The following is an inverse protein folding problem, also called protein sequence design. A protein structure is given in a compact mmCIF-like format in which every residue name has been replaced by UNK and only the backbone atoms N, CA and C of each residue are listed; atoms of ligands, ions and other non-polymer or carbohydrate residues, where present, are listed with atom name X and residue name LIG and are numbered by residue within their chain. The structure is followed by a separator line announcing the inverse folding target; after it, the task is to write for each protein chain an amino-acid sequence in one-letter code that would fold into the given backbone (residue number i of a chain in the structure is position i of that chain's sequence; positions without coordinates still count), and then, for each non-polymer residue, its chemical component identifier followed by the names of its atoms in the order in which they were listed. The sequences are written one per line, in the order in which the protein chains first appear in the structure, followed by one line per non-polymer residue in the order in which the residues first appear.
data_IF_794265062119
#
_entry.id   IF_794265062119
#
_cell.length_a   1.000
_cell.length_b   1.000
_cell.length_c   1.000
_cell.angle_alpha   90.00
_cell.angle_beta   90.00
_cell.angle_gamma   90.00
#
_symmetry.space_group_name_H-M   'P 1'
#
loop_
_entity.id
_entity.type
_entity.pdbx_description
1 polymer ?
#
# COMPACT_ATOMS: atom_id res chain seq x y z
N UNK A 1 -28.26 -4.08 -34.13
CA UNK A 1 -27.34 -3.51 -34.76
C UNK A 1 -27.23 -2.61 -36.05
N UNK A 2 -26.49 -1.26 -36.02
CA UNK A 2 -26.12 -0.81 -36.92
C UNK A 2 -26.28 -1.34 -38.21
N UNK A 3 -26.69 -2.00 -39.76
CA UNK A 3 -26.40 -2.69 -40.18
C UNK A 3 -25.08 -2.26 -41.35
N UNK A 4 -23.99 -1.32 -41.04
CA UNK A 4 -23.03 -1.35 -41.97
C UNK A 4 -22.05 -1.75 -41.34
N UNK A 5 -21.91 -2.21 -39.86
CA UNK A 5 -20.69 -2.78 -39.16
C UNK A 5 -20.70 -4.38 -39.74
N UNK A 6 -19.60 -4.44 -40.93
CA UNK A 6 -18.88 -6.01 -41.35
C UNK A 6 -18.41 -6.27 -40.68
N UNK A 7 -17.43 -5.21 -40.40
CA UNK A 7 -15.84 -5.89 -39.96
C UNK A 7 -15.96 -4.85 -38.20
N UNK A 8 -14.92 -5.35 -37.63
CA UNK A 8 -14.50 -4.35 -36.44
C UNK A 8 -13.43 -3.61 -36.69
N UNK A 9 -13.22 -2.34 -36.25
CA UNK A 9 -12.25 -1.77 -37.04
C UNK A 9 -10.58 -1.42 -36.38
N UNK A 10 -10.45 -2.49 -35.11
CA UNK A 10 -9.84 -2.56 -34.25
C UNK A 10 -9.89 -3.67 -33.36
N UNK A 11 -9.06 -4.60 -32.55
CA UNK A 11 -9.30 -5.30 -31.80
C UNK A 11 -7.80 -5.50 -30.84
N UNK A 12 -7.97 -5.96 -29.69
CA UNK A 12 -7.64 -5.64 -28.32
C UNK A 12 -7.03 -7.07 -27.83
N UNK A 13 -7.00 -6.70 -26.17
CA UNK A 13 -7.20 -8.13 -25.09
C UNK A 13 -7.96 -7.10 -24.23
N UNK A 14 -8.42 -8.22 -23.24
CA UNK A 14 -9.15 -7.76 -22.27
C UNK A 14 -7.99 -7.51 -21.29
N UNK A 15 -7.12 -7.86 -21.18
CA UNK A 15 -6.31 -6.88 -20.05
C UNK A 15 -5.67 -5.59 -20.74
N UNK A 16 -4.84 -5.04 -21.45
CA UNK A 16 -4.85 -4.21 -22.35
C UNK A 16 -5.98 -3.00 -22.55
N UNK A 17 -7.30 -3.56 -22.35
CA UNK A 17 -8.51 -2.28 -22.35
C UNK A 17 -8.33 -2.10 -20.69
N UNK A 18 -8.61 -2.74 -19.81
CA UNK A 18 -8.32 -2.67 -18.26
C UNK A 18 -7.72 -1.97 -17.82
N UNK A 19 -6.39 -2.05 -18.65
CA UNK A 19 -4.99 -0.83 -18.37
C UNK A 19 -5.27 0.20 -18.72
N UNK A 20 -6.07 0.59 -20.13
CA UNK A 20 -6.60 1.51 -20.75
C UNK A 20 -7.27 2.83 -19.66
N UNK A 21 -8.37 1.81 -19.25
CA UNK A 21 -9.57 2.34 -18.89
C UNK A 21 -9.25 2.88 -17.49
N UNK A 22 -8.11 1.88 -16.37
CA UNK A 22 -7.46 2.69 -15.91
C UNK A 22 -6.41 3.93 -15.60
N UNK A 23 -5.89 3.61 -16.73
CA UNK A 23 -5.02 5.02 -16.86
C UNK A 23 -5.39 6.15 -17.51
N UNK A 24 -6.94 6.23 -18.05
CA UNK A 24 -7.51 7.12 -18.42
C UNK A 24 -8.47 7.66 -16.91
N UNK A 25 -7.88 6.83 -15.88
CA UNK A 25 -8.65 7.42 -14.85
C UNK A 25 -10.30 7.49 -14.60
N UNK A 26 -10.56 6.21 -15.45
CA UNK A 26 -12.25 5.96 -15.55
C UNK A 26 -12.26 4.73 -14.49
N UNK A 27 -13.90 5.49 -13.82
CA UNK A 27 -14.48 4.53 -12.86
C UNK A 27 -14.85 3.08 -13.66
N UNK A 28 -15.03 2.29 -13.18
CA UNK A 28 -16.14 0.66 -13.77
C UNK A 28 -16.58 0.81 -12.41
N UNK A 29 -18.28 1.17 -13.43
CA UNK A 29 -19.42 0.42 -12.42
C UNK A 29 -19.89 -0.69 -12.43
N UNK A 30 -19.78 -1.34 -13.98
CA UNK A 30 -19.86 -3.13 -13.23
C UNK A 30 -18.82 -3.64 -14.56
N UNK A 31 -18.41 -4.96 -14.06
CA UNK A 31 -17.80 -5.55 -14.64
C UNK A 31 -17.41 -6.99 -14.75
N UNK A 32 -18.69 -7.41 -15.42
CA UNK A 32 -19.10 -9.15 -15.32
C UNK A 32 -18.88 -9.48 -17.23
N UNK A 33 -17.52 -9.93 -16.92
CA UNK A 33 -16.73 -9.90 -18.60
C UNK A 33 -17.45 -11.38 -18.96
N UNK A 34 -17.47 -12.56 -18.49
CA UNK A 34 -17.97 -13.33 -18.64
C UNK A 34 -19.40 -13.57 -19.21
N UNK A 35 -20.02 -12.49 -18.59
CA UNK A 35 -21.54 -12.13 -19.72
C UNK A 35 -21.48 -10.95 -20.04
N UNK A 36 -20.05 -10.73 -20.84
CA UNK A 36 -20.16 -9.76 -21.72
C UNK A 36 -20.42 -8.17 -21.27
N UNK A 37 -20.85 -8.15 -19.80
CA UNK A 37 -21.30 -6.95 -19.38
C UNK A 37 -20.28 -6.08 -19.17
N UNK A 38 -19.79 -4.81 -19.48
CA UNK A 38 -19.05 -3.86 -18.48
C UNK A 38 -19.12 -2.58 -18.77
N UNK A 39 -19.03 -1.61 -18.00
CA UNK A 39 -18.95 -0.04 -17.88
C UNK A 39 -18.07 0.31 -17.18
N UNK A 40 -17.83 1.59 -17.55
CA UNK A 40 -16.96 2.50 -17.06
C UNK A 40 -16.66 4.03 -17.51
N UNK A 41 -16.95 4.90 -16.65
CA UNK A 41 -17.18 6.14 -16.74
C UNK A 41 -16.52 6.99 -16.57
N UNK A 42 -16.07 8.02 -16.17
CA UNK A 42 -15.02 8.96 -15.75
C UNK A 42 -14.33 10.10 -17.03
N UNK A 43 -14.16 11.47 -16.45
CA UNK A 43 -13.77 12.57 -17.17
C UNK A 43 -14.41 13.06 -18.21
N UNK A 44 -15.90 12.63 -18.93
CA UNK A 44 -16.39 12.90 -19.55
C UNK A 44 -16.46 12.05 -21.26
N UNK A 45 -16.09 10.61 -20.44
CA UNK A 45 -15.96 9.86 -21.28
C UNK A 45 -16.73 8.13 -20.68
N UNK A 46 -17.36 7.50 -21.94
CA UNK A 46 -18.10 6.30 -21.36
C UNK A 46 -17.32 5.35 -22.18
N UNK A 47 -17.43 3.96 -21.46
CA UNK A 47 -17.02 2.97 -21.88
C UNK A 47 -17.84 1.71 -21.81
N UNK A 48 -18.15 1.08 -22.74
CA UNK A 48 -19.50 -0.02 -22.33
C UNK A 48 -18.60 -1.29 -23.36
N UNK A 49 -19.18 -2.35 -22.93
CA UNK A 49 -18.40 -3.46 -23.66
C UNK A 49 -20.61 -4.42 -23.41
N UNK A 50 -20.37 -4.86 -24.83
CA UNK A 50 -21.24 -5.93 -24.74
C UNK A 50 -20.42 -7.37 -25.23
N UNK A 51 -21.45 -8.61 -25.41
CA UNK A 51 -21.07 -9.12 -26.36
C UNK A 51 -22.58 -9.52 -27.48
N UNK A 52 -21.99 -9.85 -28.91
CA UNK A 52 -22.27 -9.67 -30.04
C UNK A 52 -22.43 -11.12 -30.74
N UNK A 53 -23.37 -12.03 -30.82
CA UNK A 53 -23.30 -13.07 -31.60
C UNK A 53 -22.46 -13.37 -32.90
N UNK A 54 -21.42 -13.89 -33.20
CA UNK A 54 -20.58 -14.07 -33.81
C UNK A 54 -19.27 -13.19 -34.39
N UNK A 55 -19.39 -12.14 -33.89
CA UNK A 55 -18.43 -11.01 -33.63
C UNK A 55 -17.33 -11.53 -32.08
N UNK A 56 -18.06 -11.68 -30.76
CA UNK A 56 -17.57 -11.92 -29.50
C UNK A 56 -18.14 -10.71 -28.81
N UNK A 57 -16.83 -10.46 -27.94
CA UNK A 57 -17.30 -9.22 -27.29
C UNK A 57 -16.67 -7.95 -27.90
N UNK A 58 -17.19 -6.77 -28.01
CA UNK A 58 -17.49 -5.67 -28.54
C UNK A 58 -17.81 -4.59 -27.66
N UNK A 59 -16.78 -3.65 -27.59
CA UNK A 59 -16.80 -2.65 -26.89
C UNK A 59 -17.08 -0.94 -28.00
N UNK A 60 -18.18 -0.32 -27.41
CA UNK A 60 -18.15 0.87 -27.70
C UNK A 60 -17.42 2.14 -26.51
N UNK A 61 -16.92 2.87 -27.08
CA UNK A 61 -15.92 3.88 -26.43
C UNK A 61 -16.76 5.39 -26.97
N UNK A 62 -17.46 6.36 -25.92
CA UNK A 62 -17.86 7.59 -26.33
C UNK A 62 -17.13 8.55 -25.19
N UNK A 63 -16.79 9.79 -25.97
CA UNK A 63 -16.08 11.34 -25.52
C UNK A 63 -16.79 12.12 -25.90
N UNK A 64 -17.22 12.45 -24.96
CA UNK A 64 -18.26 13.92 -25.22
C UNK A 64 -17.16 15.36 -25.54
N UNK A 65 -16.69 16.26 -26.29
CA UNK A 65 -16.29 17.40 -27.10
C UNK A 65 -16.14 17.84 -25.21
N UNK A 66 -15.00 18.26 -25.11
CA UNK A 66 -14.80 18.83 -23.63
C UNK A 66 -15.23 20.22 -23.97
N UNK A 67 -15.95 20.64 -23.22
CA UNK A 67 -16.18 22.17 -22.79
C UNK A 67 -15.15 22.58 -22.35
N UNK A 68 -14.43 23.57 -22.66
CA UNK A 68 -12.94 23.89 -21.94
C UNK A 68 -12.55 23.85 -20.93
N UNK A 69 -13.33 23.89 -19.90
CA UNK A 69 -13.05 23.41 -18.48
C UNK A 69 -12.26 22.29 -18.33
N UNK A 70 -11.03 21.87 -18.47
CA UNK A 70 -10.02 21.26 -17.74
C UNK A 70 -10.34 21.37 -16.44
N UNK A 71 -11.17 20.19 -16.12
CA UNK A 71 -11.10 19.96 -13.96
C UNK A 71 -10.05 19.63 -14.16
N UNK A 72 -9.35 20.95 -12.87
CA UNK A 72 -8.33 20.98 -12.28
C UNK A 72 -8.18 19.68 -11.52
N UNK A 73 -8.94 19.21 -11.02
CA UNK A 73 -9.08 17.78 -10.53
C UNK A 73 -8.55 16.69 -11.26
N UNK A 74 -8.63 16.54 -12.63
CA UNK A 74 -7.77 15.10 -13.01
C UNK A 74 -6.71 14.52 -12.10
N UNK A 75 -7.31 13.58 -11.37
CA UNK A 75 -5.82 12.45 -10.40
C UNK A 75 -5.37 11.78 -11.52
N UNK A 76 -4.16 12.20 -12.48
CA UNK A 76 -3.54 10.50 -13.47
C UNK A 76 -2.79 10.09 -12.63
N UNK A 77 -3.13 8.63 -12.77
CA UNK A 77 -2.42 7.49 -12.33
C UNK A 77 -1.36 7.63 -12.71
N UNK A 78 -0.25 6.36 -12.28
CA UNK A 78 1.13 6.47 -12.39
C UNK A 78 0.88 5.56 -14.31
N UNK A 79 1.39 5.99 -15.22
CA UNK A 79 1.74 4.84 -16.40
C UNK A 79 2.55 4.34 -16.77
N UNK A 80 2.43 3.22 -15.73
CA UNK A 80 3.85 2.03 -15.24
C UNK A 80 3.24 0.51 -14.87
N UNK A 81 3.68 -0.45 -15.57
CA UNK A 81 3.26 -1.70 -15.19
C UNK A 81 2.97 -2.25 -13.81
N UNK A 82 3.72 -1.74 -13.13
CA UNK A 82 3.27 -1.80 -11.89
C UNK A 82 1.93 -0.85 -10.88
N UNK A 83 1.94 -0.18 -11.58
CA UNK A 83 0.21 0.53 -11.27
C UNK A 83 -0.50 -0.09 -11.85
N UNK A 84 -0.79 -0.81 -13.12
CA UNK A 84 -1.72 -1.70 -13.70
C UNK A 84 -2.11 -2.85 -12.79
N UNK A 85 -1.08 -3.56 -12.63
CA UNK A 85 -1.06 -4.94 -11.81
C UNK A 85 -1.63 -4.08 -10.06
N UNK A 86 -1.30 -3.16 -9.69
CA UNK A 86 -2.24 -3.14 -8.81
C UNK A 86 -3.46 -2.47 -8.87
N UNK A 87 -3.96 -1.67 -9.67
CA UNK A 87 -5.28 -1.30 -10.18
C UNK A 87 -5.74 -2.82 -10.41
N UNK A 88 -5.32 -3.92 -10.75
CA UNK A 88 -5.73 -5.20 -10.50
C UNK A 88 -5.51 -6.30 -9.56
N UNK A 89 -5.16 -5.57 -8.08
CA UNK A 89 -5.01 -5.86 -6.70
C UNK A 89 -3.89 -7.13 -7.03
N UNK A 90 -2.92 -6.69 -7.68
CA UNK A 90 -2.08 -7.55 -7.86
C UNK A 90 -0.85 -6.59 -6.90
N UNK A 91 -0.19 -7.10 -6.08
CA UNK A 91 1.33 -6.95 -5.48
C UNK A 91 2.33 -7.37 -6.47
N UNK A 92 3.35 -6.32 -6.72
CA UNK A 92 4.59 -7.05 -7.47
C UNK A 92 6.17 -6.37 -6.59
N UNK A 93 6.82 -7.33 -6.93
CA UNK A 93 8.06 -6.45 -6.04
C UNK A 93 9.25 -7.31 -6.95
N UNK A 94 10.45 -6.74 -7.12
CA UNK A 94 11.23 -7.25 -7.65
C UNK A 94 12.62 -7.74 -7.27
N UNK A 95 12.97 -7.68 -5.48
CA UNK A 95 13.14 -9.05 -4.58
C UNK A 95 12.98 -10.31 -4.86
N UNK A 96 11.97 -10.37 -4.95
CA UNK A 96 11.56 -12.11 -4.88
C UNK A 96 11.09 -12.14 -6.17
N UNK A 97 10.95 -11.52 -7.55
CA UNK A 97 9.71 -12.14 -8.67
C UNK A 97 8.27 -11.95 -8.35
N UNK A 98 7.91 -12.57 -7.33
CA UNK A 98 6.68 -12.92 -7.04
C UNK A 98 5.47 -11.89 -7.27
N UNK A 99 4.06 -12.32 -7.88
CA UNK A 99 2.90 -11.25 -7.75
C UNK A 99 2.32 -12.08 -6.46
N UNK A 100 1.85 -11.34 -5.84
CA UNK A 100 1.05 -11.77 -4.81
C UNK A 100 -0.74 -11.11 -5.15
N UNK A 101 -2.01 -11.96 -5.51
CA UNK A 101 -3.44 -11.27 -6.20
C UNK A 101 -3.62 -11.20 -4.70
N UNK A 102 -4.37 -9.72 -4.44
CA UNK A 102 -5.62 -9.69 -3.48
C UNK A 102 -6.61 -9.82 -3.57
N UNK A 103 -6.98 -9.68 -5.36
CA UNK A 103 -8.84 -9.18 -5.63
C UNK A 103 -8.57 -10.91 -6.32
N UNK A 104 -9.89 -11.46 -6.20
CA UNK A 104 -10.67 -12.46 -6.79
C UNK A 104 -12.08 -12.28 -6.89
N UNK A 105 -12.87 -12.76 -8.32
CA UNK A 105 -13.97 -12.45 -8.00
C UNK A 105 -14.71 -13.12 -7.48
N UNK A 106 -16.05 -11.97 -7.01
CA UNK A 106 -16.95 -12.50 -6.52
C UNK A 106 -17.07 -13.57 -5.12
N UNK A 107 -15.97 -13.37 -4.33
CA UNK A 107 -15.25 -14.27 -2.83
C UNK A 107 -15.08 -13.34 -1.83
N UNK A 108 -16.11 -14.02 -0.75
CA UNK A 108 -15.54 -13.19 0.20
C UNK A 108 -14.04 -12.78 0.54
N UNK A 109 -13.84 -11.29 1.44
CA UNK A 109 -12.73 -10.66 1.20
C UNK A 109 -11.34 -11.64 2.04
N UNK A 110 -11.74 -12.29 2.84
CA UNK A 110 -11.05 -13.63 3.42
C UNK A 110 -10.65 -14.52 2.35
N UNK A 111 -11.28 -14.89 1.93
CA UNK A 111 -11.10 -16.09 -0.19
C UNK A 111 -10.16 -15.37 -0.48
N UNK A 112 -10.91 -14.52 -0.85
CA UNK A 112 -9.86 -13.24 -1.82
C UNK A 112 -8.09 -13.24 -1.20
N UNK A 113 -8.24 -12.77 0.26
CA UNK A 113 -6.67 -13.12 0.28
C UNK A 113 -5.93 -14.07 0.51
N UNK A 114 -7.08 -15.69 0.54
CA UNK A 114 -6.33 -16.63 1.19
C UNK A 114 -5.00 -16.77 0.60
N UNK A 115 -5.07 -16.89 -0.77
CA UNK A 115 -3.59 -16.42 -1.68
C UNK A 115 -2.33 -15.91 -1.12
N UNK A 116 -2.73 -14.72 -0.61
CA UNK A 116 -1.60 -14.19 0.07
C UNK A 116 -1.38 -14.77 1.44
N UNK A 117 -2.75 -14.83 2.01
CA UNK A 117 -2.08 -15.46 3.92
C UNK A 117 -1.07 -16.37 3.80
N UNK A 118 -2.06 -17.76 2.98
CA UNK A 118 -1.08 -19.04 2.49
C UNK A 118 0.27 -18.57 2.59
N UNK A 119 0.69 -17.72 1.38
CA UNK A 119 2.07 -17.71 0.93
C UNK A 119 2.91 -16.94 1.80
N UNK A 120 2.29 -16.17 2.88
CA UNK A 120 2.87 -15.43 4.15
C UNK A 120 2.90 -16.79 5.54
N UNK A 121 2.40 -17.91 5.05
CA UNK A 121 1.97 -18.79 6.43
C UNK A 121 1.55 -18.16 7.37
N UNK A 122 0.53 -17.42 7.23
CA UNK A 122 -0.42 -16.87 8.14
C UNK A 122 -0.35 -17.70 9.49
N UNK A 123 0.09 -17.91 10.84
CA UNK A 123 -0.52 -18.45 11.68
C UNK A 123 -1.93 -18.42 12.21
N UNK A 124 -2.62 -19.91 12.50
CA UNK A 124 -4.08 -19.69 12.55
C UNK A 124 -4.88 -18.39 13.92
N UNK A 125 -3.89 -18.44 14.77
CA UNK A 125 -4.25 -16.88 15.73
C UNK A 125 -4.12 -16.00 15.53
N UNK A 126 -3.38 -15.41 14.49
CA UNK A 126 -2.66 -14.52 13.54
C UNK A 126 -3.99 -14.14 12.86
N UNK A 127 -4.56 -15.20 11.56
CA UNK A 127 -5.28 -15.52 10.82
C UNK A 127 -6.90 -15.31 11.66
N UNK A 128 -7.41 -15.76 12.56
CA UNK A 128 -7.98 -15.20 13.92
C UNK A 128 -8.62 -13.94 13.88
N UNK A 129 -7.34 -13.54 14.42
CA UNK A 129 -7.17 -12.01 14.86
C UNK A 129 -7.32 -11.00 13.53
N UNK A 130 -6.50 -11.04 12.01
CA UNK A 130 -7.25 -10.66 10.76
C UNK A 130 -8.84 -10.39 10.71
N UNK A 131 -9.54 -11.92 11.01
CA UNK A 131 -10.35 -11.83 11.04
C UNK A 131 -12.08 -10.94 11.66
N UNK A 132 -10.97 -11.31 12.79
CA UNK A 132 -12.01 -10.19 13.76
C UNK A 132 -11.64 -8.81 13.52
N UNK A 133 -10.49 -8.50 13.17
CA UNK A 133 -10.20 -7.06 12.56
C UNK A 133 -10.90 -6.33 11.91
N UNK A 134 -11.52 -7.46 10.65
CA UNK A 134 -12.21 -7.03 9.19
C UNK A 134 -13.78 -6.94 9.81
N UNK A 135 -14.20 -7.60 11.26
CA UNK A 135 -15.39 -7.58 11.39
C UNK A 135 -15.89 -6.36 11.87
N UNK A 136 -14.42 -5.83 12.48
CA UNK A 136 -14.95 -4.67 13.39
C UNK A 136 -15.23 -3.25 12.33
N UNK A 137 -16.47 -2.75 12.89
CA UNK A 137 -17.07 -1.53 11.68
C UNK A 137 -16.68 -0.27 11.77
N UNK A 138 -16.17 -0.06 13.10
CA UNK A 138 -15.91 1.66 13.70
C UNK A 138 -14.47 1.84 13.11
N UNK A 139 -13.67 1.24 12.77
CA UNK A 139 -12.71 2.54 12.13
C UNK A 139 -11.61 1.52 10.91
N UNK A 140 -11.88 1.95 9.76
CA UNK A 140 -11.24 1.97 8.44
C UNK A 140 -9.86 1.47 8.87
N UNK A 141 -9.29 2.30 9.67
CA UNK A 141 -7.97 2.39 9.88
C UNK A 141 -7.07 1.69 11.14
N UNK A 142 -8.37 0.36 11.33
CA UNK A 142 -7.78 -0.38 12.10
C UNK A 142 -8.17 -1.88 11.08
N UNK A 143 -8.16 -2.45 10.13
CA UNK A 143 -8.05 -3.24 9.28
C UNK A 143 -6.89 -4.20 8.87
N UNK A 144 -6.85 -5.39 9.07
CA UNK A 144 -6.15 -6.32 8.73
C UNK A 144 -4.50 -5.74 9.26
N UNK A 145 -4.39 -5.64 10.17
CA UNK A 145 -2.98 -5.06 11.22
C UNK A 145 -2.04 -6.37 11.17
N UNK A 146 -0.89 -5.39 9.98
CA UNK A 146 0.60 -6.03 9.88
C UNK A 146 0.26 -6.69 8.01
N UNK A 147 -0.87 -6.89 7.77
CA UNK A 147 -1.18 -7.32 6.66
C UNK A 147 -1.36 -5.93 5.21
N UNK A 148 -1.84 -5.23 5.81
CA UNK A 148 -2.11 -3.51 4.77
C UNK A 148 -0.28 -3.18 4.42
N UNK A 149 0.17 -3.57 5.70
CA UNK A 149 1.64 -2.62 5.65
C UNK A 149 2.87 -3.54 4.64
N UNK A 150 2.29 -4.62 4.07
CA UNK A 150 2.55 -5.34 3.05
C UNK A 150 2.50 -4.72 1.69
N UNK A 151 2.01 -4.33 1.84
CA UNK A 151 1.39 -2.94 0.38
C UNK A 151 2.52 -2.08 0.01
N UNK A 152 2.93 -1.47 0.74
CA UNK A 152 4.44 -0.48 0.93
C UNK A 152 5.97 -1.29 1.05
N UNK A 153 5.90 -2.44 2.17
CA UNK A 153 6.43 -3.25 2.15
C UNK A 153 6.92 -3.80 0.95
N UNK A 154 6.19 -4.66 0.12
CA UNK A 154 6.19 -5.51 -0.82
C UNK A 154 6.23 -4.67 -2.01
N UNK A 155 5.87 -3.84 -2.49
CA UNK A 155 5.81 -3.26 -3.20
C UNK A 155 7.54 -2.23 -3.91
N UNK A 156 7.46 -2.50 -5.29
CA UNK A 156 8.77 -1.73 -5.78
C UNK A 156 7.92 -0.44 -5.55
N UNK A 157 9.01 0.71 -6.11
CA UNK A 157 8.91 2.35 -6.20
C UNK A 157 8.36 2.55 -7.68
N UNK A 158 6.97 3.23 -7.76
CA UNK A 158 5.88 3.33 -8.65
C UNK A 158 6.23 4.40 -9.38
N UNK A 159 6.27 5.72 -8.40
CA UNK A 159 6.34 6.35 -9.65
C UNK A 159 7.08 7.25 -10.70
N UNK A 160 6.96 7.72 -11.63
CA UNK A 160 8.16 7.51 -13.04
C UNK A 160 8.92 8.79 -12.20
N UNK A 161 10.21 8.48 -12.66
CA UNK A 161 11.69 9.43 -12.58
C UNK A 161 11.07 10.75 -12.91
N UNK A 162 11.33 12.20 -12.28
CA UNK A 162 11.18 13.39 -12.67
C UNK A 162 9.55 13.69 -12.67
N UNK A 163 8.94 13.13 -12.74
CA UNK A 163 7.28 13.00 -12.31
C UNK A 163 6.98 13.48 -11.23
N UNK A 164 5.96 14.25 -11.30
CA UNK A 164 5.13 14.34 -9.77
C UNK A 164 3.71 13.96 -10.00
N UNK A 165 3.49 12.56 -11.21
CA UNK A 165 1.96 11.84 -10.87
C UNK A 165 2.65 10.69 -10.32
N UNK A 166 1.94 10.23 -9.10
CA UNK A 166 2.20 9.40 -7.96
C UNK A 166 1.08 8.53 -7.60
N UNK A 167 -0.09 8.85 -8.14
CA UNK A 167 -1.13 7.89 -7.90
C UNK A 167 -1.90 6.87 -8.66
N UNK A 168 -1.92 5.68 -7.51
CA UNK A 168 -2.23 4.66 -7.97
C UNK A 168 -3.64 4.23 -7.11
N UNK A 169 -4.05 2.77 -7.27
CA UNK A 169 -5.50 2.25 -6.91
C UNK A 169 -4.92 1.41 -5.80
N UNK A 170 -5.79 1.15 -4.59
CA UNK A 170 -5.40 0.50 -3.81
C UNK A 170 -5.79 -1.43 -4.13
N UNK A 171 -4.70 -2.12 -4.34
CA UNK A 171 -5.01 -3.02 -4.53
C UNK A 171 -5.95 -4.13 -3.62
N UNK A 172 -6.27 -3.67 -2.44
CA UNK A 172 -7.14 -4.37 -1.83
C UNK A 172 -8.54 -4.52 -1.89
N UNK A 173 -9.40 -5.02 -1.89
CA UNK A 173 -11.27 -4.77 -2.17
C UNK A 173 -11.57 -4.02 -0.72
N UNK A 174 -10.87 -3.76 -0.38
CA UNK A 174 -11.45 -2.59 1.24
C UNK A 174 -10.50 -1.61 1.08
N UNK A 175 -11.14 -0.16 1.51
CA UNK A 175 -10.07 0.66 2.11
C UNK A 175 -9.00 -0.02 3.21
N UNK A 176 -7.71 0.48 3.52
CA UNK A 176 -6.69 0.02 3.90
C UNK A 176 -6.06 1.27 4.61
N UNK A 177 -5.40 1.94 5.75
CA UNK A 177 -4.65 2.42 6.44
C UNK A 177 -3.69 1.28 6.88
N UNK A 178 -2.20 1.82 6.14
CA UNK A 178 -0.98 1.28 7.06
C UNK A 178 -0.13 2.09 7.94
N UNK A 179 0.08 1.15 8.32
CA UNK A 179 0.99 2.21 9.54
C UNK A 179 2.21 3.08 9.13
N UNK A 180 2.56 2.84 7.34
CA UNK A 180 3.26 3.88 7.23
C UNK A 180 3.15 5.41 6.66
N UNK A 181 1.70 5.25 6.43
CA UNK A 181 0.97 6.89 6.59
C UNK A 181 0.98 7.65 7.89
N UNK A 182 0.79 6.73 8.55
CA UNK A 182 0.18 7.29 10.11
C UNK A 182 1.94 8.16 10.80
N UNK A 183 1.10 9.09 11.37
CA UNK A 183 2.46 10.44 12.13
C UNK A 183 2.74 9.72 13.43
N UNK A 184 1.76 8.73 14.02
CA UNK A 184 1.75 8.08 15.15
C UNK A 184 2.92 6.92 14.72
N UNK A 185 2.89 6.48 14.20
CA UNK A 185 4.06 5.73 14.02
C UNK A 185 5.62 5.83 13.63
N UNK A 186 5.65 7.24 13.09
CA UNK A 186 6.48 8.06 12.91
C UNK A 186 7.48 8.62 13.81
N UNK A 187 6.27 9.32 15.01
CA UNK A 187 7.23 9.68 16.07
C UNK A 187 7.30 8.61 16.81
N UNK A 188 6.59 7.85 17.10
CA UNK A 188 6.86 6.76 17.95
C UNK A 188 8.51 5.97 17.90
N UNK A 189 8.17 5.41 16.56
CA UNK A 189 9.69 4.63 16.28
C UNK A 189 10.63 6.00 16.35
N UNK A 190 10.53 6.51 16.29
CA UNK A 190 12.03 7.48 16.16
C UNK A 190 12.38 8.30 17.76
N UNK A 191 11.35 8.03 18.83
CA UNK A 191 11.14 8.73 20.43
C UNK A 191 11.42 7.49 20.66
N UNK A 192 11.49 5.83 20.05
CA UNK A 192 11.88 4.61 20.60
C UNK A 192 13.45 4.35 20.28
N UNK A 193 14.02 4.92 19.35
CA UNK A 193 15.46 4.88 18.38
C UNK A 193 16.51 5.95 19.43
N UNK A 194 15.46 7.22 19.69
CA UNK A 194 15.84 8.23 20.29
C UNK A 194 16.40 7.72 21.96
N UNK A 195 15.57 7.08 22.48
CA UNK A 195 15.63 6.31 23.97
C UNK A 195 16.95 5.39 24.00
N UNK A 196 16.93 4.39 23.13
CA UNK A 196 18.17 3.87 22.73
C UNK A 196 19.38 4.27 22.41
N UNK A 197 19.63 5.66 21.64
CA UNK A 197 20.04 6.38 20.97
C UNK A 197 22.14 5.60 21.16
N UNK A 198 22.02 5.77 22.30
CA UNK A 198 23.52 4.89 22.83
C UNK A 198 23.90 3.57 22.58
N UNK A 199 22.85 2.65 21.79
CA UNK A 199 23.10 1.01 22.29
C UNK A 199 22.84 0.72 20.83
N UNK A 200 22.35 1.97 19.69
CA UNK A 200 21.93 1.47 18.21
C UNK A 200 22.86 1.02 17.75
N UNK A 201 22.67 0.49 16.83
CA UNK A 201 23.56 -0.48 15.71
C UNK A 201 23.89 0.75 14.33
N UNK A 202 24.78 0.70 13.98
CA UNK A 202 25.11 2.10 12.71
C UNK A 202 24.17 2.38 12.03
N UNK A 203 23.31 1.14 11.29
CA UNK A 203 22.32 0.80 10.81
C UNK A 203 21.30 2.02 11.62
N UNK A 204 20.72 1.55 12.70
CA UNK A 204 19.65 1.85 13.69
C UNK A 204 20.03 3.42 13.73
N UNK A 205 21.06 3.66 13.90
CA UNK A 205 21.74 5.19 13.85
C UNK A 205 21.04 6.31 12.84
N UNK A 206 21.57 5.32 11.27
CA UNK A 206 21.42 6.05 10.07
C UNK A 206 19.83 6.18 10.56
N UNK A 207 18.43 5.15 10.45
CA UNK A 207 17.10 5.36 10.40
C UNK A 207 17.03 6.35 11.49
N UNK A 208 17.66 6.43 12.45
CA UNK A 208 17.23 7.69 13.69
C UNK A 208 17.83 8.84 12.75
N UNK A 209 19.03 9.10 11.98
CA UNK A 209 18.92 10.35 11.58
C UNK A 209 18.23 10.61 10.29
N UNK A 210 17.61 9.78 9.86
CA UNK A 210 16.64 10.08 8.38
C UNK A 210 15.40 10.74 9.43
N UNK A 211 14.82 10.21 9.99
CA UNK A 211 13.70 10.67 11.21
C UNK A 211 14.07 12.20 11.67
N UNK A 212 15.27 11.81 12.01
CA UNK A 212 15.42 13.66 12.27
C UNK A 212 16.02 14.65 11.44
N UNK A 213 16.54 14.28 10.34
CA UNK A 213 16.49 15.22 8.83
C UNK A 213 15.14 15.36 8.47
N UNK A 214 14.08 14.26 8.30
CA UNK A 214 12.80 14.51 7.91
C UNK A 214 12.03 15.55 8.56
N UNK A 215 12.09 15.13 10.42
CA UNK A 215 11.18 16.54 11.46
C UNK A 215 12.09 18.00 11.13
N UNK A 216 12.94 18.12 10.98
CA UNK A 216 14.14 18.73 10.84
C UNK A 216 13.49 20.04 9.52
N UNK A 217 13.46 19.06 8.55
CA UNK A 217 13.10 19.80 7.33
C UNK A 217 11.79 19.96 6.85
N UNK A 218 10.98 19.08 7.06
CA UNK A 218 9.33 18.95 6.86
C UNK A 218 8.85 18.55 8.68
N UNK A 219 8.91 19.39 8.95
CA UNK A 219 7.96 19.03 10.51
C UNK A 219 6.54 19.26 10.16
N UNK A 220 5.88 19.98 9.41
CA UNK A 220 4.55 19.67 9.90
C UNK A 220 3.98 18.66 8.79
N UNK A 221 4.90 17.93 7.70
CA UNK A 221 4.30 16.67 6.99
C UNK A 221 5.24 15.57 7.26
N UNK A 222 6.00 15.67 8.80
CA UNK A 222 6.43 15.12 9.44
C UNK A 222 5.08 14.61 10.66
N UNK A 223 4.15 15.74 11.51
CA UNK A 223 3.23 14.83 12.20
C UNK A 223 2.08 14.99 12.06
N UNK A 224 2.11 15.82 11.01
CA UNK A 224 0.76 15.57 10.20
C UNK A 224 0.41 14.07 9.33
N UNK A 225 -1.02 13.45 9.08
CA UNK A 225 -0.78 12.65 8.10
C UNK A 225 -0.76 12.81 7.02
N UNK A 226 0.43 13.13 6.51
CA UNK A 226 0.60 13.75 4.84
C UNK A 226 0.72 12.66 4.02
N UNK A 227 0.09 12.87 2.78
CA UNK A 227 0.38 11.82 1.79
C UNK A 227 0.90 12.84 0.21
N UNK A 228 1.56 12.84 -0.04
CA UNK A 228 2.35 13.87 -1.23
C UNK A 228 0.90 14.01 -2.33
N UNK A 229 0.62 14.88 -2.28
CA UNK A 229 -0.82 15.33 -3.11
C UNK A 229 -0.61 15.41 -4.40
N UNK A 230 -0.95 14.43 -4.97
CA UNK A 230 -0.90 14.09 -6.79
C UNK A 230 -0.14 15.16 -7.76
N UNK A 231 -0.63 14.99 -9.00
CA UNK A 231 -0.15 16.14 -9.36
C UNK A 231 0.75 17.33 -9.24
N UNK A 232 0.34 18.16 -8.35
CA UNK A 232 1.05 19.27 -7.59
C UNK A 232 2.96 19.00 -8.10
N UNK A 233 3.12 19.82 -9.02
CA UNK A 233 4.49 19.71 -9.55
C UNK A 233 5.43 20.63 -8.16
N UNK A 234 5.02 21.42 -7.15
CA UNK A 234 6.02 21.51 -5.63
C UNK A 234 6.05 20.72 -5.12
N UNK A 235 5.86 19.00 -5.62
CA UNK A 235 6.27 18.02 -4.82
C UNK A 235 7.18 17.26 -4.84
N UNK A 236 8.07 17.49 -6.40
CA UNK A 236 8.84 16.77 -6.98
C UNK A 236 10.07 16.33 -5.94
N UNK A 237 10.66 17.66 -5.43
CA UNK A 237 11.82 17.47 -4.84
C UNK A 237 11.51 16.18 -3.45
N UNK A 238 10.44 16.38 -2.76
CA UNK A 238 9.83 15.44 -1.46
C UNK A 238 10.02 13.60 -1.85
N UNK A 239 9.11 13.75 -3.34
CA UNK A 239 9.36 12.92 -4.34
C UNK A 239 10.60 12.02 -4.27
N UNK A 240 11.98 12.78 -4.68
CA UNK A 240 12.86 12.16 -4.49
C UNK A 240 13.49 12.17 -3.40
N UNK A 241 13.20 12.99 -2.33
CA UNK A 241 13.46 12.54 -0.99
C UNK A 241 12.94 10.94 -0.84
N UNK A 242 11.86 11.04 -0.57
CA UNK A 242 10.99 9.78 -0.37
C UNK A 242 11.83 8.85 -1.02
N UNK A 243 12.27 8.50 -2.25
CA UNK A 243 12.66 7.25 -3.25
C UNK A 243 14.10 7.58 -3.16
N UNK A 244 14.70 8.84 -2.30
CA UNK A 244 16.22 7.95 -2.12
C UNK A 244 16.33 7.30 -0.82
N UNK A 245 15.05 7.80 0.28
CA UNK A 245 15.00 7.17 1.31
C UNK A 245 14.32 5.17 1.25
N UNK A 246 13.69 5.34 0.09
CA UNK A 246 12.97 3.73 -0.41
C UNK A 246 14.12 3.40 -1.09
N UNK A 247 15.13 3.63 -1.76
CA UNK A 247 16.20 3.42 -2.26
C UNK A 247 17.43 2.46 -1.22
N UNK A 248 17.38 3.43 -0.33
CA UNK A 248 18.32 2.94 0.85
C UNK A 248 18.10 1.89 1.40
N UNK A 249 16.54 2.10 1.94
CA UNK A 249 16.18 0.65 2.42
C UNK A 249 16.03 -0.41 1.77
N UNK A 250 15.74 -0.44 0.47
CA UNK A 250 15.41 -1.43 -0.68
C UNK A 250 17.00 -1.90 -0.87
N UNK A 251 18.43 -1.30 -0.69
CA UNK A 251 19.60 -1.80 -1.10
C UNK A 251 20.06 -2.45 0.35
N UNK A 252 19.56 -2.41 1.30
CA UNK A 252 20.12 -2.94 2.32
C UNK A 252 19.51 -4.19 2.62
N UNK A 253 18.04 -4.56 1.88
CA UNK A 253 17.15 -5.46 1.85
C UNK A 253 17.44 -6.22 1.07
N UNK A 254 18.10 -6.23 0.15
CA UNK A 254 18.57 -6.65 -1.44
C UNK A 254 20.36 -6.92 -1.30
N UNK A 255 21.15 -6.93 -0.49
CA UNK A 255 22.70 -6.78 -0.45
C UNK A 255 22.41 -8.20 0.62
N UNK A 256 23.83 -8.95 0.48
CA UNK A 256 24.29 -10.05 1.38
C UNK A 256 23.94 -9.50 2.32
N UNK A 257 23.67 -10.10 4.15
CA UNK A 257 23.10 -11.64 3.77
C UNK A 257 22.13 -11.71 3.49
N UNK A 258 21.12 -10.49 3.18
CA UNK A 258 19.62 -10.77 3.10
C UNK A 258 19.28 -11.34 1.67
N UNK A 259 18.84 -12.71 1.43
CA UNK A 259 17.82 -13.34 0.79
C UNK A 259 16.76 -12.96 0.34
N UNK A 260 15.88 -13.17 -0.54
CA UNK A 260 14.80 -13.38 -0.81
C UNK A 260 14.10 -14.21 0.06
N UNK A 261 14.36 -15.30 0.16
CA UNK A 261 13.98 -16.13 1.56
C UNK A 261 13.89 -15.51 2.90
N UNK A 262 14.90 -14.98 3.55
CA UNK A 262 14.68 -14.00 4.52
C UNK A 262 14.01 -13.03 4.36
N UNK A 263 13.82 -12.06 3.45
CA UNK A 263 12.74 -11.08 3.21
C UNK A 263 11.35 -11.72 3.59
N UNK A 264 11.05 -12.53 2.64
CA UNK A 264 9.66 -13.34 2.57
C UNK A 264 9.47 -13.72 3.87
N UNK A 265 10.53 -14.10 4.75
CA UNK A 265 10.38 -14.65 6.36
C UNK A 265 10.08 -13.61 7.10
N UNK A 266 10.96 -12.92 7.19
CA UNK A 266 10.28 -11.30 7.89
C UNK A 266 9.59 -10.50 7.96
N UNK A 267 8.70 -10.76 6.93
CA UNK A 267 7.65 -10.07 6.39
C UNK A 267 6.47 -11.33 6.93
N UNK A 268 6.62 -12.44 6.54
CA UNK A 268 5.55 -13.26 7.67
C UNK A 268 5.82 -13.03 8.73
N UNK A 269 6.92 -12.92 9.33
CA UNK A 269 7.21 -12.93 10.88
C UNK A 269 6.11 -10.89 11.26
N UNK A 270 6.83 -10.43 10.56
CA UNK A 270 5.97 -9.13 11.07
C UNK A 270 4.32 -8.90 10.75
N UNK A 271 3.93 -9.89 9.58
CA UNK A 271 2.63 -9.92 9.75
C UNK A 271 1.83 -11.22 10.91
N UNK A 272 2.17 -12.34 11.71
CA UNK A 272 2.02 -13.11 12.90
C UNK A 272 2.06 -12.26 13.74
N UNK A 273 3.08 -11.72 14.10
CA UNK A 273 3.49 -10.81 15.35
C UNK A 273 2.65 -9.84 15.98
N UNK A 274 2.05 -9.22 14.59
CA UNK A 274 1.46 -7.54 14.65
C UNK A 274 0.26 -7.47 14.12
N UNK A 275 -0.86 -9.01 13.71
CA UNK A 275 -2.23 -9.23 13.80
C UNK A 275 -2.46 -9.11 15.10
N UNK A 276 -2.01 -9.60 15.80
CA UNK A 276 -2.80 -8.83 17.11
C UNK A 276 -2.81 -7.97 18.00
N UNK A 277 -1.58 -6.53 17.39
CA UNK A 277 -1.08 -5.32 17.64
C UNK A 277 -2.93 -4.72 18.22
N UNK A 278 -4.07 -4.85 17.54
CA UNK A 278 -5.01 -3.86 17.80
C UNK A 278 -5.76 -4.06 19.32
N UNK A 279 -5.79 -6.38 19.47
CA UNK A 279 -6.31 -6.46 20.42
C UNK A 279 -5.30 -6.29 21.90
N UNK A 280 -4.26 -5.88 21.59
CA UNK A 280 -3.11 -5.48 22.77
C UNK A 280 -3.52 -4.12 23.13
N UNK A 281 -3.48 -3.11 22.18
CA UNK A 281 -3.92 -1.62 22.29
C UNK A 281 -5.46 -1.39 23.05
N UNK A 282 -6.40 -2.62 22.49
CA UNK A 282 -7.68 -2.32 23.37
C UNK A 282 -7.28 -2.70 24.87
N UNK A 283 -6.18 -3.39 25.37
CA UNK A 283 -6.24 -3.70 26.53
C UNK A 283 -5.75 -2.76 27.51
N UNK A 284 -4.86 -1.75 26.63
CA UNK A 284 -4.51 -0.70 27.59
C UNK A 284 -5.48 0.65 28.22
N UNK A 285 -5.52 0.74 29.49
CA UNK A 285 -6.40 1.52 29.55
C UNK A 285 -5.93 3.20 29.31
N UNK A 286 -7.14 3.40 28.50
CA UNK A 286 -6.55 5.19 28.30
C UNK A 286 -6.42 6.28 29.12
N UNK A 287 -7.08 6.16 30.81
CA UNK A 287 -7.07 6.76 31.27
C UNK A 287 -6.47 6.17 32.94
N UNK A 288 -6.20 6.71 33.53
CA UNK A 288 -5.94 6.71 34.82
C UNK A 288 -4.20 6.25 35.19
N UNK A 289 -3.77 5.76 36.68
CA UNK A 289 -2.40 5.94 36.77
C UNK A 289 -1.85 4.69 36.36
N UNK A 290 -2.41 3.83 35.31
CA UNK A 290 -2.01 2.50 34.69
C UNK A 290 -1.74 2.79 33.29
N UNK A 291 -2.04 3.87 32.85
CA UNK A 291 -1.86 4.41 31.47
C UNK A 291 -0.34 4.26 31.25
N UNK A 292 0.31 4.11 30.14
CA UNK A 292 1.79 4.18 29.49
C UNK A 292 2.26 5.61 29.35
N UNK A 293 3.74 6.22 30.44
CA UNK A 293 4.20 7.13 29.87
C UNK A 293 4.71 7.30 28.43
N UNK A 294 3.64 7.54 27.74
CA UNK A 294 3.64 7.68 26.24
C UNK A 294 4.00 8.82 26.17
N UNK A 295 5.14 9.42 24.70
CA UNK A 295 5.35 10.83 24.18
C UNK A 295 3.90 11.38 24.28
N UNK A 296 3.89 12.61 24.56
CA UNK A 296 3.22 13.58 23.81
C UNK A 296 3.08 13.88 22.56
N UNK A 297 2.22 13.15 21.85
CA UNK A 297 2.52 13.78 20.17
C UNK A 297 2.03 15.22 19.77
N UNK A 298 3.47 16.07 20.21
CA UNK A 298 3.01 17.42 19.67
C UNK A 298 3.02 17.70 18.78
N UNK A 299 2.00 18.12 17.49
CA UNK A 299 1.39 18.10 16.50
C UNK A 299 1.99 19.63 15.84
N UNK A 300 2.31 20.90 16.74
CA UNK A 300 2.40 21.90 16.85
C UNK A 300 3.79 22.01 16.74
N UNK A 301 4.30 22.57 16.09
CA UNK A 301 5.35 23.67 16.22
C UNK A 301 5.41 25.01 17.02
N UNK A 302 6.59 25.52 17.67
CA UNK A 302 6.25 26.19 18.62
C UNK A 302 5.16 27.52 17.78
N UNK A 303 5.18 27.95 16.69
CA UNK A 303 4.73 29.33 16.43
C UNK A 303 3.46 28.97 15.72
N UNK A 304 2.86 28.05 15.76
CA UNK A 304 1.54 28.44 15.59
C UNK A 304 0.21 27.70 16.78
N UNK A 305 -0.16 29.28 17.21
CA UNK A 305 -1.43 29.06 18.12
C UNK A 305 -2.89 27.95 17.82
N UNK A 306 -2.30 26.85 17.40
CA UNK A 306 -3.56 26.04 16.93
C UNK A 306 -3.52 25.19 17.22
N UNK A 307 -4.89 24.23 17.48
CA UNK A 307 -5.43 23.41 18.53
C UNK A 307 -4.57 21.61 17.79
N UNK A 308 -4.41 21.14 19.16
CA UNK A 308 -3.18 19.99 19.00
C UNK A 308 -4.24 19.16 18.58
N UNK A 309 -3.58 18.42 17.16
CA UNK A 309 -4.22 17.24 16.65
C UNK A 309 -3.88 16.04 17.71
N UNK A 310 -4.88 15.71 18.88
CA UNK A 310 -4.65 14.36 19.78
C UNK A 310 -4.66 13.53 18.67
N UNK A 311 -3.60 12.79 18.21
CA UNK A 311 -3.55 11.35 17.46
C UNK A 311 -4.02 10.39 17.80
N UNK A 312 -4.78 9.81 16.81
CA UNK A 312 -5.19 8.13 17.13
C UNK A 312 -4.81 7.98 18.22
N UNK A 313 -5.22 7.68 19.37
CA UNK A 313 -4.69 6.96 20.63
C UNK A 313 -4.49 5.46 20.52
N UNK A 314 -5.37 4.64 20.00
CA UNK A 314 -5.31 3.26 19.52
C UNK A 314 -4.21 3.14 18.42
N UNK A 315 -4.17 4.02 17.45
CA UNK A 315 -2.91 3.84 16.98
C UNK A 315 -1.16 4.06 17.16
N UNK A 316 -1.23 5.02 18.29
CA UNK A 316 -0.21 5.76 18.42
C UNK A 316 0.05 4.04 19.53
N UNK A 317 -0.75 3.59 20.27
CA UNK A 317 -0.67 1.96 21.47
C UNK A 317 -0.16 1.02 20.19
N UNK A 318 -0.51 0.93 19.24
CA UNK A 318 -0.72 0.11 18.31
C UNK A 318 0.97 0.05 17.23
N UNK A 319 1.39 1.75 16.97
CA UNK A 319 2.86 1.38 16.68
C UNK A 319 3.78 1.58 17.67
N UNK A 320 3.51 1.72 19.00
CA UNK A 320 4.49 0.61 20.35
C UNK A 320 4.64 -0.54 20.12
N UNK A 321 3.10 -1.26 20.33
CA UNK A 321 3.43 -2.45 20.18
C UNK A 321 4.25 -3.16 18.69
N UNK A 322 4.70 -2.89 17.79
CA UNK A 322 4.75 -2.74 16.83
C UNK A 322 6.45 -2.76 16.33
N UNK A 323 6.89 -1.94 17.31
CA UNK A 323 8.28 -1.84 17.68
C UNK A 323 8.79 -2.37 19.30
N UNK A 324 8.11 -2.54 19.96
CA UNK A 324 8.25 -3.65 21.46
C UNK A 324 7.95 -5.25 20.98
N UNK A 325 7.02 -5.59 19.72
CA UNK A 325 7.12 -7.06 19.02
C UNK A 325 8.60 -7.13 18.19
N UNK A 326 9.19 -6.14 18.28
CA UNK A 326 10.73 -6.15 17.17
C UNK A 326 11.60 -7.58 17.75
N UNK A 327 11.70 -7.59 19.05
CA UNK A 327 12.15 -8.51 20.01
C UNK A 327 12.18 -10.03 19.51
N UNK A 328 10.67 -10.19 19.59
CA UNK A 328 10.11 -11.42 19.16
C UNK A 328 9.62 -11.76 17.88
N UNK A 329 10.12 -10.91 16.96
CA UNK A 329 10.11 -11.10 15.41
C UNK A 329 11.63 -11.37 15.06
N UNK A 330 13.01 -10.55 16.25
CA UNK A 330 14.23 -11.31 16.17
C UNK A 330 14.25 -12.85 16.72
N UNK A 331 13.64 -12.87 17.62
CA UNK A 331 14.21 -14.20 18.36
C UNK A 331 13.63 -15.24 17.74
N UNK A 332 12.00 -14.85 17.13
CA UNK A 332 11.70 -16.12 16.18
C UNK A 332 11.95 -16.46 14.67
N UNK A 333 12.68 -15.29 14.18
CA UNK A 333 13.88 -15.45 12.79
C UNK A 333 14.84 -16.30 13.31
N UNK A 334 15.83 -15.90 14.29
CA UNK A 334 17.11 -16.51 14.97
C UNK A 334 16.80 -17.88 15.33
N UNK A 335 15.53 -18.52 15.83
CA UNK A 335 15.70 -19.81 16.06
C UNK A 335 14.76 -20.78 14.60
N UNK A 336 14.53 -19.92 13.46
CA UNK A 336 14.22 -20.49 12.31
C UNK A 336 14.91 -20.53 10.97
N UNK A 337 15.69 -19.65 11.37
CA UNK A 337 17.07 -19.19 9.92
C UNK A 337 17.93 -20.33 10.17
N UNK A 338 18.31 -21.00 10.65
CA UNK A 338 19.43 -22.38 10.39
C UNK A 338 20.69 -22.02 10.09
N UNK A 339 21.19 -20.75 10.14
CA UNK A 339 22.35 -20.11 9.46
C UNK A 339 22.91 -20.16 10.79
N UNK A 340 24.70 -19.69 10.15
CA UNK A 340 25.57 -19.79 11.02
C UNK A 340 25.12 -18.31 11.47
N UNK A 341 25.25 -17.67 13.11
CA UNK A 341 25.51 -16.43 13.65
C UNK A 341 26.46 -15.25 13.02
N UNK A 342 27.11 -15.76 12.08
CA UNK A 342 28.07 -15.09 11.58
C UNK A 342 27.40 -14.55 10.39
N UNK A 343 26.91 -15.35 9.74
CA UNK A 343 26.03 -14.75 8.63
C UNK A 343 25.01 -14.64 8.51
N UNK A 344 24.31 -14.26 9.71
CA UNK A 344 23.29 -13.57 10.51
C UNK A 344 23.25 -12.20 9.91
N UNK A 345 22.13 -11.76 9.36
CA UNK A 345 21.55 -10.20 9.27
C UNK A 345 21.71 -9.99 10.78
N UNK A 346 21.84 -8.68 10.88
CA UNK A 346 20.45 -8.07 12.24
C UNK A 346 19.26 -8.01 12.20
N UNK A 347 18.41 -8.71 12.17
CA UNK A 347 17.07 -8.79 11.51
C UNK A 347 16.36 -7.34 12.30
N UNK A 348 16.74 -7.09 13.41
CA UNK A 348 16.08 -5.73 14.23
C UNK A 348 16.71 -4.92 13.08
N UNK A 349 18.01 -4.73 12.59
CA UNK A 349 18.10 -3.62 12.13
C UNK A 349 17.16 -3.84 10.42
N UNK A 350 17.20 -4.91 10.01
CA UNK A 350 16.18 -5.24 8.71
C UNK A 350 14.93 -5.35 8.77
N UNK A 351 14.46 -5.13 9.82
CA UNK A 351 12.70 -5.13 10.25
C UNK A 351 12.61 -3.17 10.55
N UNK A 352 13.63 -2.44 10.77
CA UNK A 352 13.48 -1.13 10.76
C UNK A 352 13.59 -0.57 9.52
N UNK A 353 14.11 -1.13 8.46
CA UNK A 353 14.58 -1.07 7.29
C UNK A 353 13.67 -1.17 6.55
N UNK A 354 12.45 -2.44 6.84
CA UNK A 354 11.40 -2.75 6.15
C UNK A 354 10.43 -1.26 6.91
N UNK A 355 10.36 -0.92 7.74
CA UNK A 355 9.59 0.05 8.81
C UNK A 355 9.87 1.78 7.73
N UNK A 356 11.24 2.12 7.53
CA UNK A 356 11.67 2.93 7.01
C UNK A 356 11.23 2.63 5.10
N UNK A 357 11.32 1.44 4.52
CA UNK A 357 10.74 1.24 3.44
C UNK A 357 9.27 1.64 3.03
N UNK A 358 8.42 1.15 3.91
CA UNK A 358 7.03 1.23 4.42
C UNK A 358 6.72 2.52 4.27
N UNK A 359 7.32 3.35 5.10
CA UNK A 359 6.69 4.45 4.97
C UNK A 359 7.16 5.62 3.96
N UNK A 360 8.76 5.54 3.12
CA UNK A 360 8.96 6.42 2.05
C UNK A 360 8.12 5.66 1.25
N UNK A 361 7.87 4.52 1.05
CA UNK A 361 6.31 4.24 0.01
C UNK A 361 5.71 4.50 -0.03
N UNK A 362 4.55 4.51 0.94
CA UNK A 362 3.49 5.14 0.97
C UNK A 362 3.26 6.66 1.36
N UNK A 363 4.61 7.47 1.49
CA UNK A 363 4.87 9.06 1.87
C UNK A 363 4.80 9.86 0.06
N UNK A 364 5.30 8.72 -0.23
CA UNK A 364 5.82 8.87 -1.62
C UNK A 364 4.55 8.58 -2.59
N UNK A 365 3.87 7.75 -2.54
CA UNK A 365 2.76 7.27 -2.85
C UNK A 365 1.06 7.79 -2.87
N UNK A 366 0.00 8.29 -3.36
CA UNK A 366 -1.33 8.59 -3.19
C UNK A 366 -2.04 6.96 -3.58
N UNK A 367 -1.94 6.18 -2.98
CA UNK A 367 -3.14 5.22 -2.76
C UNK A 367 -4.54 5.85 -2.70
N UNK A 368 -5.41 5.66 -3.80
CA UNK A 368 -7.07 5.60 -3.95
C UNK A 368 -7.43 4.61 -3.90
N UNK A 369 -8.90 4.96 -2.96
CA UNK A 369 -9.74 3.60 -3.30
C UNK A 369 -10.74 4.08 -4.25
N UNK A 370 -10.98 3.09 -5.31
CA UNK A 370 -12.15 3.77 -6.43
C UNK A 370 -13.45 3.31 -5.48
N UNK A 371 -14.19 4.54 -5.93
CA UNK A 371 -15.99 3.96 -6.33
C UNK A 371 -16.14 3.36 -7.10
N UNK A 372 -16.74 2.12 -7.16
CA UNK A 372 -17.20 1.10 -7.83
C UNK A 372 -16.75 0.04 -7.79
N UNK A 373 -16.66 -0.56 -9.37
CA UNK A 373 -16.30 -2.21 -9.20
C UNK A 373 -14.22 -2.36 -9.09
N UNK A 374 -14.24 -3.07 -8.18
CA UNK A 374 -12.77 -3.56 -8.31
C UNK A 374 -12.31 -4.85 -9.20
N UNK A 375 -11.33 -4.41 -9.73
CA UNK A 375 -10.90 -5.28 -10.90
C UNK A 375 -10.13 -6.90 -10.14
N UNK A 376 -10.75 -7.55 -10.61
CA UNK A 376 -10.06 -9.12 -10.38
C UNK A 376 -8.75 -9.48 -10.75
N UNK A 377 -7.44 -9.98 -10.42
CA UNK A 377 -6.51 -10.17 -10.73
C UNK A 377 -6.47 -10.76 -11.95
N UNK A 378 -7.18 -11.68 -12.02
CA UNK A 378 -7.02 -12.85 -13.49
C UNK A 378 -7.64 -11.99 -14.17
N UNK A 379 -7.84 -10.98 -15.00
CA UNK A 379 -8.02 -9.87 -15.69
C UNK A 379 -6.48 -8.59 -15.88
N UNK A 380 -5.75 -8.87 -15.57
CA UNK A 380 -4.15 -7.85 -15.77
C UNK A 380 -4.01 -8.18 -17.07
N UNK A 381 -3.44 -9.85 -16.83
CA UNK A 381 -2.98 -10.86 -18.18
C UNK A 381 -4.17 -11.28 -19.48
N UNK A 382 -5.37 -10.91 -19.52
CA UNK A 382 -6.39 -11.77 -19.69
C UNK A 382 -6.04 -11.65 -21.30
N UNK A 383 -6.41 -12.15 -22.20
CA UNK A 383 -5.56 -12.19 -23.14
C UNK A 383 -7.09 -12.88 -24.21
N UNK A 384 -8.32 -12.80 -23.95
CA UNK A 384 -9.47 -13.15 -25.02
C UNK A 384 -9.60 -11.54 -25.60
N UNK A 385 -9.96 -11.44 -26.73
CA UNK A 385 -10.13 -10.72 -27.60
C UNK A 385 -10.85 -10.01 -27.42
N UNK A 386 -11.15 -8.70 -28.04
CA UNK A 386 -12.44 -7.90 -27.68
C UNK A 386 -12.02 -6.51 -28.47
N UNK A 387 -12.95 -6.78 -29.82
CA UNK A 387 -13.25 -5.97 -30.94
C UNK A 387 -14.08 -4.88 -30.44
N UNK A 388 -13.18 -3.30 -31.11
CA UNK A 388 -13.12 -1.87 -31.31
C UNK A 388 -14.36 -1.50 -31.80
N UNK A 389 -15.49 -0.89 -32.07
CA UNK A 389 -16.13 -0.66 -33.48
C UNK A 389 -15.90 1.30 -33.38
#
# INVERSE_FOLDING_TARGET
MPPDIVRPIASTTMGCLVTIIHRMGMIWSDINLDEGKSRATGYNRSFSASVVRGMGLVVEYSSERFSSVVNSNQEFRVPSILADMMACGILATGITGRQLRLRKAKLPLMDELAEALTFFEVDDDALESLKISLSQQSSLAHRLPGLTDVMGMWSDWIPVNGSCINTVDNPFSIPVVTMGERAEARVVWRWLLQQRKRSLSDQLKRVLQIYDDWENSEPKRFYESYRVIGNKVKDEKMMAYFKRIFDEANAYLTSPPMSRLLFTKLLRKHINVNAHSLKQAKKIPQTGPKARKRPQIMTSGPRSGGQYYQGDHMFTERAFFYAENVTEVVREMESSDGLDPIERPCYEDAWWMLMLRLQAWTMGIKVVDRDGAKIPSHYYDNKTRVYIL
#
